data_IF_998446320833
#
_entry.id   IF_998446320833
#
_cell.length_a   1.000
_cell.length_b   1.000
_cell.length_c   1.000
_cell.angle_alpha   90.00
_cell.angle_beta   90.00
_cell.angle_gamma   90.00
#
_symmetry.space_group_name_H-M   'P 1'
#
loop_
_entity.id
_entity.type
_entity.pdbx_description
1 polymer ?
#
# COMPACT_ATOMS: atom_id res chain seq x y z
N UNK A 1 12.14 22.03 -5.31
CA UNK A 1 12.02 21.95 -4.25
C UNK A 1 10.19 21.23 -4.08
N UNK A 2 10.29 20.39 -4.86
CA UNK A 2 8.38 19.92 -4.39
C UNK A 2 8.46 18.79 -4.23
N UNK A 3 9.43 17.58 -3.06
CA UNK A 3 9.40 16.15 -3.09
C UNK A 3 9.44 15.95 -1.30
N UNK A 4 10.21 17.15 -0.53
CA UNK A 4 10.06 17.09 0.90
C UNK A 4 8.51 17.23 1.62
N UNK A 5 7.27 18.30 0.89
CA UNK A 5 6.57 18.53 1.80
C UNK A 5 5.80 17.05 1.55
N UNK A 6 5.29 16.80 0.19
CA UNK A 6 4.47 15.88 0.19
C UNK A 6 4.77 14.56 1.50
N UNK A 7 6.02 13.83 1.54
CA UNK A 7 6.59 13.26 2.63
C UNK A 7 6.11 13.70 3.90
N UNK A 8 6.21 14.57 4.03
CA UNK A 8 6.20 15.59 5.84
C UNK A 8 4.74 15.26 6.31
N UNK A 9 3.81 14.98 4.86
CA UNK A 9 2.25 15.55 5.62
C UNK A 9 1.43 13.80 5.54
N UNK A 10 2.18 12.50 5.31
CA UNK A 10 1.47 10.95 5.43
C UNK A 10 1.48 10.36 6.50
N UNK A 11 2.43 11.03 7.52
CA UNK A 11 2.76 10.50 8.97
C UNK A 11 1.11 9.98 9.53
N UNK A 12 0.41 10.66 9.81
CA UNK A 12 -0.97 10.54 10.33
C UNK A 12 -1.71 9.07 9.27
N UNK A 13 -1.80 9.56 8.61
CA UNK A 13 -2.43 7.85 7.24
C UNK A 13 -1.14 6.53 7.56
N UNK A 14 -0.05 6.67 7.73
CA UNK A 14 0.51 5.39 7.55
C UNK A 14 0.50 5.39 9.13
N UNK A 15 0.66 5.97 10.06
CA UNK A 15 -0.46 5.62 11.20
C UNK A 15 -1.29 4.63 11.16
N UNK A 16 -2.39 5.39 10.63
CA UNK A 16 -3.03 4.89 10.83
C UNK A 16 -3.58 3.11 9.91
N UNK A 17 -3.18 3.46 8.77
CA UNK A 17 -2.64 2.40 7.93
C UNK A 17 -1.83 0.77 9.57
N UNK A 18 -0.90 1.36 9.51
CA UNK A 18 -0.63 0.67 10.22
C UNK A 18 -1.18 -0.20 12.15
N UNK A 19 -1.65 0.73 11.86
CA UNK A 19 -3.03 0.56 13.52
C UNK A 19 -4.02 -0.49 12.95
N UNK A 20 -3.84 -0.69 11.73
CA UNK A 20 -5.05 -1.81 11.46
C UNK A 20 -4.23 -2.66 10.18
N UNK A 21 -3.25 -2.68 9.86
CA UNK A 21 -2.94 -3.27 8.54
C UNK A 21 -1.46 -3.88 9.67
N UNK A 22 -1.77 -5.15 9.99
CA UNK A 22 -0.73 -5.62 11.02
C UNK A 22 -0.66 -7.44 10.53
N UNK A 23 0.23 -8.06 11.13
CA UNK A 23 0.54 -9.36 10.29
C UNK A 23 -0.32 -10.46 10.51
N UNK A 24 -1.47 -9.99 11.95
CA UNK A 24 -2.59 -11.14 11.73
C UNK A 24 -3.43 -10.58 10.04
N UNK A 25 -3.40 -9.65 10.31
CA UNK A 25 -4.39 -9.28 8.35
C UNK A 25 -3.84 -9.94 7.65
N UNK A 26 -2.32 -9.47 7.23
CA UNK A 26 -2.09 -10.29 6.40
C UNK A 26 -1.87 -12.16 5.78
N UNK A 27 -2.36 -12.52 7.39
CA UNK A 27 -2.24 -14.07 7.71
C UNK A 27 -3.55 -14.32 7.24
N UNK A 28 -4.75 -13.73 7.38
CA UNK A 28 -6.22 -13.47 7.20
C UNK A 28 -6.24 -13.27 5.43
N UNK A 29 -6.00 -12.39 5.13
CA UNK A 29 -5.33 -11.84 3.72
C UNK A 29 -4.85 -13.09 2.75
N UNK A 30 -3.78 -14.10 3.30
CA UNK A 30 -3.13 -14.90 2.82
C UNK A 30 -3.70 -16.17 2.67
N UNK A 31 -4.92 -16.67 4.02
CA UNK A 31 -5.66 -17.56 3.88
C UNK A 31 -6.98 -17.30 2.83
N UNK A 32 -7.20 -16.05 2.48
CA UNK A 32 -8.17 -15.85 1.34
C UNK A 32 -7.72 -16.25 0.32
N UNK A 33 -6.52 -15.60 -0.10
CA UNK A 33 -5.56 -16.09 -1.00
C UNK A 33 -5.35 -17.22 -1.41
N UNK A 34 -5.37 -18.43 -0.40
CA UNK A 34 -4.92 -19.53 -0.80
C UNK A 34 -6.36 -20.58 -1.27
N UNK A 35 -7.68 -19.53 -1.24
CA UNK A 35 -8.67 -20.11 -1.60
C UNK A 35 -9.06 -19.83 -2.92
N UNK A 36 -7.97 -18.48 -3.80
CA UNK A 36 -7.96 -18.36 -4.80
C UNK A 36 -8.92 -16.91 -5.17
N UNK A 37 -9.04 -16.42 -3.87
CA UNK A 37 -9.71 -14.65 -4.03
C UNK A 37 -8.28 -13.52 -4.59
N UNK A 38 -8.27 -12.88 -5.13
CA UNK A 38 -7.05 -11.97 -5.90
C UNK A 38 -7.84 -10.60 -5.04
N UNK A 39 -6.53 -9.86 -4.22
CA UNK A 39 -6.80 -8.60 -3.76
C UNK A 39 -5.68 -8.10 -5.04
N UNK A 40 -6.27 -6.99 -5.70
CA UNK A 40 -5.10 -6.02 -6.41
C UNK A 40 -5.00 -4.32 -6.07
N UNK A 41 -4.23 -4.01 -6.01
CA UNK A 41 -4.25 -2.35 -5.73
C UNK A 41 -3.32 -1.85 -6.78
N UNK A 42 -3.55 -0.58 -7.29
CA UNK A 42 -2.81 -0.11 -8.06
C UNK A 42 -2.31 1.49 -7.57
N UNK A 43 -0.84 1.28 -7.65
CA UNK A 43 0.02 2.57 -7.54
C UNK A 43 0.25 3.15 -8.52
N UNK A 44 0.78 4.57 -8.80
CA UNK A 44 1.36 5.44 -9.73
C UNK A 44 2.61 5.67 -8.98
N UNK A 45 3.62 5.18 -10.03
CA UNK A 45 5.51 5.65 -9.92
C UNK A 45 5.50 6.71 -10.60
N UNK A 46 5.78 7.51 -9.84
CA UNK A 46 5.69 9.28 -10.35
C UNK A 46 7.28 9.29 -10.73
N UNK A 47 8.16 8.54 -10.63
CA UNK A 47 9.33 8.44 -11.92
C UNK A 47 9.36 8.21 -13.16
N UNK A 48 7.93 7.29 -13.17
CA UNK A 48 7.62 6.74 -14.45
C UNK A 48 6.10 7.28 -14.89
N UNK A 49 5.62 7.62 -14.20
CA UNK A 49 3.92 7.95 -15.03
C UNK A 49 3.09 6.50 -15.04
N UNK A 50 4.23 5.73 -14.66
CA UNK A 50 3.15 4.12 -15.21
C UNK A 50 2.62 3.11 -14.06
N UNK A 51 1.42 3.25 -14.56
CA UNK A 51 0.53 2.58 -13.52
C UNK A 51 0.98 1.32 -13.53
N UNK A 52 1.30 0.65 -11.94
CA UNK A 52 1.93 -0.36 -10.99
C UNK A 52 0.42 -0.87 -10.38
N UNK A 53 0.45 -2.54 -10.89
CA UNK A 53 -0.65 -3.43 -10.13
C UNK A 53 0.14 -4.04 -9.25
N UNK A 54 -0.45 -4.40 -7.81
CA UNK A 54 0.26 -5.03 -7.32
C UNK A 54 -0.97 -6.26 -6.74
N UNK A 55 0.07 -7.24 -6.87
CA UNK A 55 -1.36 -8.72 -6.18
C UNK A 55 -0.77 -8.67 -4.22
N UNK A 56 -1.33 -8.09 -3.48
CA UNK A 56 -1.23 -7.99 -2.14
C UNK A 56 -1.73 -9.14 -1.31
N UNK A 57 -2.39 -10.08 -2.07
CA UNK A 57 -2.78 -11.67 -1.06
C UNK A 57 -1.60 -12.64 -1.78
N UNK A 58 -1.05 -12.37 -2.81
CA UNK A 58 0.81 -12.69 -3.13
C UNK A 58 1.91 -12.22 -2.35
N UNK A 59 2.01 -11.05 -1.85
CA UNK A 59 2.68 -9.64 -0.63
C UNK A 59 2.63 -10.62 1.05
N UNK A 60 1.15 -10.34 0.99
CA UNK A 60 0.45 -10.87 2.16
C UNK A 60 0.78 -12.75 2.83
N UNK A 61 1.29 -13.46 1.34
CA UNK A 61 1.82 -14.82 1.83
C UNK A 61 3.00 -14.82 1.71
N UNK A 62 3.93 -13.80 1.74
CA UNK A 62 5.52 -13.60 1.14
C UNK A 62 5.89 -13.90 2.90
N UNK A 63 6.69 -15.07 2.89
CA UNK A 63 8.26 -15.24 4.31
C UNK A 63 8.98 -13.97 4.36
N UNK A 64 8.68 -13.03 3.63
CA UNK A 64 9.93 -12.31 3.66
C UNK A 64 9.20 -11.50 5.26
N UNK A 65 10.16 -11.38 5.82
CA UNK A 65 10.33 -10.29 7.01
C UNK A 65 9.49 -8.74 6.68
N UNK A 66 10.21 -8.04 5.63
CA UNK A 66 9.40 -6.99 4.72
C UNK A 66 8.81 -6.77 4.28
N UNK A 67 7.35 -8.25 4.14
CA UNK A 67 6.09 -8.06 3.60
C UNK A 67 5.12 -6.84 4.29
N UNK A 68 5.16 -6.94 5.49
CA UNK A 68 4.16 -6.16 6.51
C UNK A 68 4.41 -4.28 5.83
N UNK A 69 5.58 -3.89 5.72
CA UNK A 69 6.02 -2.73 5.45
C UNK A 69 5.75 -2.27 3.87
N UNK A 70 6.07 -3.40 3.27
CA UNK A 70 6.02 -3.22 1.89
C UNK A 70 4.17 -3.32 1.52
N UNK A 71 3.47 -4.14 1.99
CA UNK A 71 2.14 -3.73 2.18
C UNK A 71 1.91 -2.37 2.28
N UNK A 72 1.92 -1.90 3.54
CA UNK A 72 1.71 -0.37 4.13
C UNK A 72 1.70 0.71 3.24
N UNK A 73 3.04 0.28 2.77
CA UNK A 73 4.07 1.39 1.90
C UNK A 73 3.32 1.62 0.75
N UNK A 74 2.07 0.28 -0.06
CA UNK A 74 1.46 0.28 -1.32
C UNK A 74 0.43 0.84 -0.83
N UNK A 75 -0.36 0.75 0.46
CA UNK A 75 -1.62 1.31 0.61
C UNK A 75 -1.35 2.57 0.70
N UNK A 76 -0.93 3.00 1.04
CA UNK A 76 -0.24 4.45 1.37
C UNK A 76 0.13 5.26 0.10
N UNK A 77 0.76 4.76 -1.02
CA UNK A 77 0.79 5.34 -2.02
C UNK A 77 -0.44 4.57 -3.17
N UNK A 78 -0.95 3.91 -2.84
CA UNK A 78 -2.56 4.05 -3.82
C UNK A 78 -3.37 5.15 -3.24
N UNK A 79 -3.23 4.73 -1.72
CA UNK A 79 -4.11 6.55 -1.82
C UNK A 79 -3.94 8.05 -1.90
N UNK A 80 -2.68 8.14 -2.17
CA UNK A 80 -1.66 8.94 -2.61
C UNK A 80 -1.93 9.66 -3.97
N UNK A 81 -2.69 8.73 -4.86
CA UNK A 81 -3.19 9.25 -6.07
C UNK A 81 -3.33 10.61 -6.06
N UNK A 82 -2.20 11.42 -6.27
CA UNK A 82 -2.61 12.92 -6.39
C UNK A 82 -3.59 13.65 -7.29
N UNK A 83 -4.35 13.55 -8.32
CA UNK A 83 -5.07 14.33 -8.99
C UNK A 83 -6.50 14.49 -7.74
N UNK A 84 -6.66 14.09 -6.62
CA UNK A 84 -7.67 14.66 -5.84
C UNK A 84 -7.44 15.18 -4.52
N UNK A 85 -6.35 15.41 -4.36
CA UNK A 85 -5.88 16.27 -2.87
C UNK A 85 -5.83 17.51 -3.56
N UNK A 86 -5.70 18.43 -4.87
CA UNK A 86 -5.75 19.82 -5.00
C UNK A 86 -6.50 20.34 -6.01
N UNK A 87 -7.97 19.99 -5.27
CA UNK A 87 -9.02 20.22 -5.81
C UNK A 87 -9.66 20.43 -4.92
N UNK A 88 -10.08 21.05 -3.65
CA UNK A 88 -10.96 21.88 -2.86
C UNK A 88 -10.60 23.11 -1.75
#
# INVERSE_FOLDING_TARGET
>A
MITSDALSDNKPLLNLIRKYVNRDLLKEIAAEYQKGRVLLIGTTNLDSRRPVVWNMGAIASSKDPRALDLFNSILLGSAAIPEYFLQS
#
